data_IF_716023733912
#
_entry.id   IF_716023733912
#
_cell.length_a   1.000
_cell.length_b   1.000
_cell.length_c   1.000
_cell.angle_alpha   90.00
_cell.angle_beta   90.00
_cell.angle_gamma   90.00
#
_symmetry.space_group_name_H-M   'P 1'
#
loop_
_entity.id
_entity.type
_entity.pdbx_description
1 polymer ?
#
# COMPACT_ATOMS: atom_id res chain seq x y z
N UNK A 1 -15.70 22.93 -19.85
CA UNK A 1 -15.20 21.86 -18.25
C UNK A 1 -14.44 20.62 -19.02
N UNK A 2 -13.00 21.11 -18.86
CA UNK A 2 -12.31 19.96 -18.98
C UNK A 2 -12.39 19.36 -17.86
N UNK A 3 -12.57 17.84 -17.97
CA UNK A 3 -12.69 17.01 -16.74
C UNK A 3 -11.34 16.55 -16.82
N UNK A 4 -10.41 16.41 -15.46
CA UNK A 4 -9.45 16.44 -15.06
C UNK A 4 -10.03 14.78 -14.83
N UNK A 5 -8.72 13.70 -15.44
CA UNK A 5 -8.93 12.47 -15.80
C UNK A 5 -8.31 12.02 -13.82
N UNK A 6 -9.59 11.12 -13.49
CA UNK A 6 -8.72 11.14 -11.94
C UNK A 6 -7.78 10.15 -11.90
N UNK A 7 -6.96 10.17 -11.62
CA UNK A 7 -5.63 9.72 -11.23
C UNK A 7 -5.87 7.76 -11.06
N UNK A 8 -5.16 7.43 -11.24
CA UNK A 8 -5.49 5.73 -11.17
C UNK A 8 -4.20 5.02 -11.79
N UNK A 9 -4.22 3.86 -10.75
CA UNK A 9 -2.94 2.89 -11.11
C UNK A 9 -3.67 1.67 -10.84
N UNK A 10 -3.12 0.95 -11.56
CA UNK A 10 -3.52 -0.31 -12.09
C UNK A 10 -2.37 -1.59 -12.39
N UNK A 11 -2.27 -2.86 -11.30
CA UNK A 11 -1.05 -3.61 -11.28
C UNK A 11 -1.87 -4.75 -11.17
N UNK A 12 -0.81 -6.03 -11.06
CA UNK A 12 -1.16 -7.48 -10.91
C UNK A 12 -0.52 -8.09 -9.61
N UNK A 13 -1.30 -8.35 -8.39
CA UNK A 13 -0.19 -9.38 -7.42
C UNK A 13 -0.18 -10.35 -8.46
N UNK A 14 1.06 -11.28 -7.53
CA UNK A 14 1.67 -12.88 -8.42
C UNK A 14 2.62 -13.37 -7.71
N UNK A 15 2.49 -14.63 -7.63
CA UNK A 15 3.54 -15.65 -6.94
C UNK A 15 5.12 -15.13 -6.79
N UNK A 16 5.11 -14.12 -7.83
CA UNK A 16 6.55 -13.17 -8.18
C UNK A 16 6.30 -11.90 -6.96
N UNK A 17 5.37 -11.47 -6.40
CA UNK A 17 5.02 -10.44 -5.68
C UNK A 17 5.87 -10.20 -4.70
N UNK A 18 6.51 -9.24 -4.02
CA UNK A 18 7.33 -9.32 -2.55
C UNK A 18 6.06 -9.72 -1.77
N UNK A 19 6.45 -10.17 -0.27
CA UNK A 19 5.87 -10.75 0.59
C UNK A 19 5.52 -10.30 1.88
N UNK A 20 5.41 -10.04 2.62
CA UNK A 20 5.37 -10.04 4.29
C UNK A 20 3.90 -10.17 4.82
N UNK A 21 3.83 -10.17 6.33
CA UNK A 21 2.76 -10.34 7.24
C UNK A 21 2.13 -9.23 7.54
N UNK A 22 0.90 -10.12 7.32
CA UNK A 22 -0.40 -8.68 8.30
C UNK A 22 0.06 -9.13 9.53
N UNK A 23 -0.04 -7.84 10.38
CA UNK A 23 0.07 -7.05 12.09
C UNK A 23 -0.73 -8.60 13.12
N UNK A 24 -1.40 -8.93 12.51
CA UNK A 24 -1.90 -9.90 13.57
C UNK A 24 -1.40 -11.66 13.14
N UNK A 25 -1.31 -12.15 11.68
CA UNK A 25 -0.95 -12.96 11.47
C UNK A 25 0.92 -13.54 11.92
N UNK A 26 0.59 -15.33 12.25
CA UNK A 26 1.65 -15.70 12.35
C UNK A 26 2.18 -16.25 10.85
N UNK A 27 3.11 -16.11 10.07
CA UNK A 27 2.66 -16.19 8.16
C UNK A 27 4.38 -17.23 8.15
N UNK A 28 4.90 -17.69 9.15
CA UNK A 28 5.66 -18.94 8.92
C UNK A 28 5.56 -20.09 7.72
N UNK A 29 4.09 -20.21 7.40
CA UNK A 29 3.99 -21.32 6.37
C UNK A 29 2.73 -20.54 4.74
N UNK A 30 2.78 -19.35 5.00
CA UNK A 30 2.12 -18.61 4.40
C UNK A 30 2.27 -16.78 3.80
N UNK A 31 3.07 -16.16 3.28
CA UNK A 31 2.75 -14.54 3.37
C UNK A 31 1.67 -14.24 2.82
N UNK A 32 1.32 -12.79 2.65
CA UNK A 32 0.64 -11.64 2.15
C UNK A 32 1.48 -11.74 0.68
N UNK A 33 0.96 -11.30 -0.37
CA UNK A 33 1.52 -10.92 -1.81
C UNK A 33 1.29 -9.76 -1.59
N UNK A 34 2.37 -8.47 -1.70
CA UNK A 34 1.84 -7.01 -1.72
C UNK A 34 2.42 -6.29 -3.21
N UNK A 35 2.15 -5.20 -3.25
CA UNK A 35 2.93 -4.05 -3.89
C UNK A 35 2.75 -2.82 -3.28
N UNK A 36 3.94 -1.93 -3.26
CA UNK A 36 4.69 -1.15 -2.41
C UNK A 36 4.21 0.45 -3.43
N UNK A 37 3.71 1.51 -3.43
CA UNK A 37 3.66 2.84 -3.95
C UNK A 37 4.26 3.49 -3.23
N UNK A 38 5.02 4.63 -3.50
CA UNK A 38 5.36 6.33 -3.39
C UNK A 38 4.16 6.80 -3.69
N UNK A 39 3.81 7.68 -3.16
CA UNK A 39 2.67 8.91 -3.48
C UNK A 39 3.62 9.87 -3.75
N UNK A 40 3.13 10.62 -4.80
CA UNK A 40 3.63 12.26 -4.96
C UNK A 40 2.63 13.09 -4.99
N UNK A 41 2.18 13.74 -3.84
CA UNK A 41 1.16 14.31 -3.38
C UNK A 41 1.98 15.79 -3.17
N UNK A 42 1.19 16.86 -4.57
CA UNK A 42 1.80 18.19 -5.25
C UNK A 42 0.75 19.27 -4.62
N UNK A 43 0.06 18.87 -4.14
CA UNK A 43 -1.00 19.39 -3.05
C UNK A 43 -1.21 19.26 -1.38
N UNK A 44 -1.32 19.99 -0.52
CA UNK A 44 -2.06 19.83 0.99
C UNK A 44 -3.36 19.85 0.88
N UNK A 45 -4.21 18.94 1.08
CA UNK A 45 -5.29 18.31 1.30
C UNK A 45 -5.98 16.87 1.63
N UNK A 46 -7.10 16.95 1.15
CA UNK A 46 -7.84 15.57 1.83
C UNK A 46 -7.41 14.79 0.51
N UNK A 47 -7.36 13.63 0.51
CA UNK A 47 -7.10 12.82 -0.51
C UNK A 47 -7.82 11.45 -0.02
N UNK A 48 -8.80 11.17 -0.82
CA UNK A 48 -9.50 9.41 -0.87
C UNK A 48 -8.93 8.54 -1.50
N UNK A 49 -8.57 7.19 -1.55
CA UNK A 49 -7.97 6.61 -2.14
C UNK A 49 -8.84 4.83 -2.02
N UNK A 50 -9.30 4.84 -3.60
CA UNK A 50 -9.96 3.38 -3.30
C UNK A 50 -9.48 2.46 -4.30
N UNK A 51 -9.45 1.11 -3.62
CA UNK A 51 -9.18 0.26 -4.27
C UNK A 51 -10.38 -0.58 -5.35
N UNK A 52 -10.06 -1.10 -6.42
CA UNK A 52 -11.28 -1.92 -7.19
C UNK A 52 -10.58 -3.54 -8.15
N UNK A 53 -10.78 -4.32 -7.32
CA UNK A 53 -10.51 -5.82 -7.61
C UNK A 53 -11.93 -6.46 -7.29
N UNK A 54 -11.56 -7.67 -7.83
CA UNK A 54 -12.24 -9.09 -8.03
C UNK A 54 -11.76 -9.98 -6.30
N UNK A 55 -10.88 -9.60 -6.14
CA UNK A 55 -9.98 -10.03 -4.87
C UNK A 55 -10.70 -9.38 -3.47
N UNK A 56 -10.87 -9.92 -2.55
CA UNK A 56 -11.13 -9.01 -1.32
C UNK A 56 -9.98 -8.59 -0.95
N UNK A 57 -9.42 -6.99 -0.94
CA UNK A 57 -8.34 -6.27 -0.92
C UNK A 57 -8.41 -5.79 0.64
N UNK A 58 -7.28 -5.43 0.46
CA UNK A 58 -6.36 -4.88 2.22
C UNK A 58 -5.80 -3.91 1.97
N UNK A 59 -5.73 -2.89 2.54
CA UNK A 59 -4.36 -1.08 2.39
C UNK A 59 -3.91 -0.93 3.66
N UNK A 60 -2.58 -0.54 3.04
CA UNK A 60 -2.14 0.04 4.64
C UNK A 60 -2.06 1.98 3.73
N UNK A 61 -1.87 2.40 4.50
CA UNK A 61 -0.71 3.27 4.15
C UNK A 61 0.38 3.97 5.33
N UNK A 62 1.45 4.34 5.19
CA UNK A 62 2.54 4.62 5.95
C UNK A 62 2.75 6.21 5.80
N UNK A 63 3.28 7.06 6.96
CA UNK A 63 4.53 7.94 6.92
C UNK A 63 5.48 7.29 6.57
N UNK A 64 6.51 8.37 5.59
CA UNK A 64 7.53 8.01 5.39
C UNK A 64 8.25 6.51 4.51
N UNK A 65 8.03 5.61 5.54
CA UNK A 65 8.43 4.22 5.32
C UNK A 65 7.74 3.06 5.12
N UNK A 66 7.87 1.92 4.97
CA UNK A 66 7.22 0.44 5.25
C UNK A 66 8.29 -0.23 5.14
N UNK A 67 8.36 -1.25 6.25
CA UNK A 67 9.06 -2.55 6.29
C UNK A 67 8.63 -3.53 6.74
N UNK A 68 8.45 -4.66 5.30
CA UNK A 68 7.92 -5.59 5.79
C UNK A 68 8.04 -6.60 6.72
N UNK A 69 9.68 -6.56 7.41
CA UNK A 69 9.97 -6.99 8.62
C UNK A 69 9.06 -6.65 9.65
N UNK A 70 8.85 -5.06 9.90
CA UNK A 70 7.97 -4.76 10.81
C UNK A 70 6.75 -4.12 10.41
N UNK A 71 5.97 -4.02 10.17
CA UNK A 71 4.65 -3.66 8.52
C UNK A 71 4.24 -2.85 9.81
N UNK A 72 3.99 -3.00 11.11
CA UNK A 72 2.99 -2.13 12.03
C UNK A 72 3.52 -0.97 12.60
N UNK A 73 5.03 -0.45 11.54
CA UNK A 73 5.49 0.66 12.05
C UNK A 73 5.44 1.96 11.07
N UNK A 74 4.82 2.89 11.24
CA UNK A 74 4.11 3.97 11.03
C UNK A 74 2.97 4.48 9.98
N UNK A 75 2.41 3.15 10.39
CA UNK A 75 1.05 3.23 9.94
C UNK A 75 0.28 4.72 10.31
N UNK A 76 -0.58 4.68 8.88
CA UNK A 76 -1.27 6.43 9.22
C UNK A 76 -2.64 5.54 8.91
N UNK A 77 -3.11 4.33 8.00
CA UNK A 77 -4.20 4.31 8.12
C UNK A 77 -4.62 2.49 7.70
N UNK A 78 -4.93 1.64 8.38
CA UNK A 78 -5.06 0.64 7.34
C UNK A 78 -6.99 0.29 7.08
N UNK A 79 -7.21 -0.43 6.17
CA UNK A 79 -8.88 -0.73 5.83
C UNK A 79 -9.16 -1.87 4.84
N UNK A 80 -9.90 -2.61 4.88
CA UNK A 80 -10.19 -3.98 4.10
C UNK A 80 -11.65 -3.67 3.46
N UNK A 81 -12.80 -3.03 3.76
CA UNK A 81 -14.15 -3.23 3.44
C UNK A 81 -14.57 -1.58 2.90
N UNK A 82 -14.11 -0.29 3.58
CA UNK A 82 -14.81 0.72 3.38
C UNK A 82 -15.46 1.37 2.05
N UNK A 83 -14.34 0.82 0.76
CA UNK A 83 -14.76 1.16 -0.40
C UNK A 83 -15.29 0.20 -1.02
N UNK A 84 -16.63 -0.66 -0.20
CA UNK A 84 -17.75 -1.16 -1.19
C UNK A 84 -17.02 -2.67 -1.63
N UNK A 85 -18.00 -3.99 -1.49
CA UNK A 85 -17.37 -4.90 -2.25
C UNK A 85 -15.95 -5.51 -1.54
N UNK A 86 -15.59 -5.63 -0.45
CA UNK A 86 -14.23 -5.97 -0.08
C UNK A 86 -13.11 -5.23 -0.38
N UNK A 87 -13.28 -4.18 -0.81
CA UNK A 87 -12.23 -3.05 -1.03
C UNK A 87 -11.49 -2.64 -0.01
N UNK A 88 -10.67 -2.02 -0.02
CA UNK A 88 -10.43 -0.66 0.30
C UNK A 88 -10.73 0.43 0.27
N UNK A 89 -10.20 1.56 1.58
CA UNK A 89 -11.03 2.64 1.35
C UNK A 89 -10.33 3.81 2.42
N UNK A 90 -9.30 4.43 1.84
CA UNK A 90 -9.02 5.48 2.98
C UNK A 90 -9.19 6.67 2.95
N UNK A 91 -9.67 7.94 3.48
CA UNK A 91 -9.59 9.33 3.31
C UNK A 91 -8.90 9.86 4.67
N UNK A 92 -7.58 10.71 4.03
CA UNK A 92 -6.90 11.45 4.69
C UNK A 92 -6.53 12.40 4.55
N UNK A 93 -5.82 13.70 5.28
CA UNK A 93 -5.30 14.62 4.53
C UNK A 93 -3.54 14.59 4.60
N UNK A 94 -3.35 14.89 3.58
CA UNK A 94 -1.66 14.69 2.94
C UNK A 94 -1.12 15.92 2.42
N UNK A 95 0.48 16.19 2.94
CA UNK A 95 0.96 17.45 2.94
C UNK A 95 2.14 17.10 1.76
N UNK A 96 2.36 17.71 1.46
CA UNK A 96 3.19 18.22 0.71
C UNK A 96 4.57 17.91 0.96
N UNK A 97 5.83 17.51 0.15
CA UNK A 97 6.93 17.08 0.83
C UNK A 97 7.26 15.89 1.73
N UNK A 98 6.02 15.94 2.49
CA UNK A 98 6.07 14.62 3.13
C UNK A 98 6.28 12.65 2.13
N UNK A 99 6.95 11.96 2.41
CA UNK A 99 6.66 10.62 1.65
C UNK A 99 5.40 10.09 1.98
N UNK A 100 5.24 9.38 1.22
CA UNK A 100 3.61 8.34 1.85
C UNK A 100 3.93 7.19 1.28
N UNK A 101 3.44 5.65 1.86
CA UNK A 101 3.87 4.70 0.72
C UNK A 101 1.88 4.00 1.29
N UNK A 102 1.63 3.74 0.13
CA UNK A 102 0.55 2.99 0.07
C UNK A 102 0.98 1.45 -0.85
N UNK A 103 0.67 0.69 0.39
CA UNK A 103 0.63 -0.51 0.55
C UNK A 103 -0.63 -1.73 -0.02
N UNK A 104 -0.95 -1.94 -1.41
CA UNK A 104 -1.78 -2.83 -1.34
C UNK A 104 -1.77 -4.59 -1.40
N UNK A 105 -2.64 -5.09 -0.77
CA UNK A 105 -2.57 -6.51 -0.65
C UNK A 105 -4.16 -6.84 -0.70
N UNK A 106 -4.03 -8.46 0.24
CA UNK A 106 -5.54 -8.99 0.03
C UNK A 106 -5.23 -9.50 1.63
N UNK A 107 -6.87 -9.27 1.68
CA UNK A 107 -7.28 -9.37 3.18
C UNK A 107 -6.66 -11.42 3.71
N UNK A 108 -6.53 -12.25 2.61
CA UNK A 108 -6.65 -13.64 2.81
C UNK A 108 -5.12 -13.90 2.18
N UNK A 109 -4.18 -14.86 3.03
CA UNK A 109 -3.20 -15.07 2.22
C UNK A 109 -3.16 -15.80 1.15
N UNK A 110 -2.22 -15.84 0.23
CA UNK A 110 -1.90 -16.50 -1.18
C UNK A 110 -2.78 -16.60 -2.07
N UNK A 111 -3.43 -14.90 -1.99
CA UNK A 111 -4.22 -14.44 -3.10
C UNK A 111 -3.28 -13.91 -4.16
N UNK A 112 -3.58 -13.69 -5.02
CA UNK A 112 -3.18 -12.86 -6.72
C UNK A 112 -4.33 -12.46 -7.60
N UNK A 113 -4.00 -11.54 -8.19
CA UNK A 113 -5.08 -11.29 -8.96
C UNK A 113 -4.93 -9.80 -9.30
N UNK A 114 -5.60 -8.91 -10.57
CA UNK A 114 -5.54 -7.58 -11.24
C UNK A 114 -6.24 -6.58 -10.36
N UNK A 115 -5.38 -5.11 -9.86
CA UNK A 115 -6.41 -4.38 -8.92
C UNK A 115 -6.39 -3.27 -9.79
N UNK A 116 -7.15 -2.18 -9.16
CA UNK A 116 -6.85 -0.74 -9.46
C UNK A 116 -7.15 0.44 -8.39
N UNK A 117 -6.06 1.10 -8.46
CA UNK A 117 -5.94 2.25 -7.14
C UNK A 117 -6.36 3.83 -7.66
N UNK A 118 -7.50 4.54 -7.31
CA UNK A 118 -7.99 5.89 -8.28
C UNK A 118 -7.91 6.56 -6.40
N UNK A 119 -7.09 7.53 -7.06
CA UNK A 119 -6.94 8.62 -6.17
C UNK A 119 -8.04 9.62 -6.56
N UNK A 120 -8.58 10.29 -5.41
CA UNK A 120 -9.70 11.23 -5.48
C UNK A 120 -9.34 12.87 -4.61
N UNK A 121 -9.19 13.79 -5.01
CA UNK A 121 -8.64 15.04 -3.99
C UNK A 121 -8.31 16.27 -4.84
N UNK A 122 -7.86 17.08 -4.09
CA UNK A 122 -7.92 18.73 -4.94
C UNK A 122 -6.69 18.80 -5.96
N UNK A 123 -5.71 17.59 -6.31
CA UNK A 123 -5.28 17.13 -7.12
C UNK A 123 -4.73 16.17 -7.49
N UNK A 124 -4.22 15.99 -8.79
CA UNK A 124 -3.76 14.79 -9.13
C UNK A 124 -2.56 13.85 -8.23
N UNK A 125 -2.88 12.52 -8.20
CA UNK A 125 -1.92 12.27 -7.04
C UNK A 125 -0.66 11.06 -8.16
N UNK A 126 0.97 11.38 -8.21
CA UNK A 126 1.49 10.87 -8.56
C UNK A 126 1.57 9.10 -7.59
N UNK A 127 2.10 8.04 -8.88
CA UNK A 127 2.06 6.78 -8.47
C UNK A 127 3.64 6.42 -8.76
N UNK A 128 4.44 5.91 -7.57
CA UNK A 128 5.42 5.43 -8.15
C UNK A 128 6.00 4.13 -7.42
N UNK A 129 5.59 2.94 -8.13
CA UNK A 129 6.07 1.80 -8.06
C UNK A 129 7.77 1.47 -6.81
N UNK A 130 7.48 1.32 -6.15
CA UNK A 130 8.95 0.93 -5.29
C UNK A 130 9.12 -0.56 -4.75
N UNK A 131 10.02 -1.20 -5.39
CA UNK A 131 10.46 -2.54 -4.75
C UNK A 131 11.25 -2.30 -3.11
N UNK A 132 10.58 -2.53 -2.23
CA UNK A 132 11.22 -2.97 -0.85
C UNK A 132 12.27 -3.95 -0.79
N UNK A 133 13.44 -3.77 -1.17
CA UNK A 133 14.67 -4.66 -0.91
C UNK A 133 14.48 -4.52 1.28
N UNK A 134 14.12 -5.46 1.49
CA UNK A 134 14.40 -5.89 2.74
C UNK A 134 15.90 -5.71 3.05
N UNK A 135 16.49 -4.39 4.09
CA UNK A 135 17.88 -4.97 4.33
C UNK A 135 18.24 -6.44 5.18
N UNK A 136 18.55 -7.24 4.42
CA UNK A 136 19.00 -8.58 4.70
C UNK A 136 19.88 -7.99 6.39
N UNK A 137 19.04 -8.24 7.49
CA UNK A 137 20.29 -7.80 8.86
C UNK A 137 21.23 -8.12 8.29
N UNK A 138 22.49 -7.13 8.01
CA UNK A 138 23.69 -7.35 8.54
C UNK A 138 23.65 -7.47 10.06
N UNK A 139 23.49 -8.54 10.52
CA UNK A 139 23.72 -8.54 12.13
C UNK A 139 25.17 -9.01 11.46
N UNK A 140 26.07 -7.68 12.00
CA UNK A 140 27.35 -7.87 12.41
C UNK A 140 27.48 -8.41 13.45
N UNK A 141 27.76 -9.62 13.68
CA UNK A 141 27.90 -10.58 14.90
C UNK A 141 28.73 -9.62 15.57
N UNK A 142 28.81 -8.59 16.48
CA UNK A 142 29.65 -7.61 17.49
C UNK A 142 30.06 -9.41 18.41
N UNK A 143 31.48 -10.40 18.34
CA UNK A 143 31.37 -11.37 19.51
C UNK A 143 33.24 -10.95 19.17
N UNK A 144 33.28 -10.15 20.30
CA UNK A 144 34.97 -10.37 21.21
C UNK A 144 35.73 -9.82 20.38
#
# INVERSE_FOLDING_TARGET
ISLMAVPTYSSVLTFNSQTFCHRTDNCLDSPFFYEALQLNISMDGNYTFLCNSSMDTYGYLYNNTFDPVYPTMNILAIDDDSGGNYQFMFSMFLQTLSQYILVATTYNKNITGPFTITAHGLAPVGFTRINISSKSSMYFREFL
#
